data_IF_742978489680
#
_entry.id   IF_742978489680
#
_cell.length_a   1.000
_cell.length_b   1.000
_cell.length_c   1.000
_cell.angle_alpha   90.00
_cell.angle_beta   90.00
_cell.angle_gamma   90.00
#
_symmetry.space_group_name_H-M   'P 1'
#
loop_
_entity.id
_entity.type
_entity.pdbx_description
1 polymer ?
#
# COMPACT_ATOMS: atom_id res chain seq x y z
N UNK A 1 -28.15 4.79 11.67
CA UNK A 1 -27.81 3.35 11.41
C UNK A 1 -26.57 3.57 11.32
N UNK A 2 -26.03 2.54 12.20
CA UNK A 2 -24.20 2.69 12.33
C UNK A 2 -23.80 1.14 11.77
N UNK A 3 -23.91 1.06 10.15
CA UNK A 3 -22.68 0.13 9.64
C UNK A 3 -21.43 -0.02 9.69
N UNK A 4 -20.63 -1.16 9.91
CA UNK A 4 -19.13 -1.15 10.57
C UNK A 4 -18.55 -0.54 9.55
N UNK A 5 -17.57 0.14 9.80
CA UNK A 5 -16.79 1.24 8.46
C UNK A 5 -15.51 -0.14 8.03
N UNK A 6 -15.79 -1.07 8.74
CA UNK A 6 -14.24 -2.14 8.08
C UNK A 6 -15.25 -3.69 8.27
N UNK A 7 -14.93 -4.63 7.56
CA UNK A 7 -15.02 -5.94 7.67
C UNK A 7 -13.86 -6.55 7.58
N UNK A 8 -13.63 -7.52 8.62
CA UNK A 8 -11.96 -8.15 8.77
C UNK A 8 -12.72 -9.86 7.88
N UNK A 9 -11.96 -10.03 7.07
CA UNK A 9 -12.22 -11.02 6.08
C UNK A 9 -10.55 -12.36 5.95
N UNK A 10 -11.06 -13.34 5.38
CA UNK A 10 -9.74 -13.93 4.88
C UNK A 10 -9.02 -13.47 3.64
N UNK A 11 -7.80 -13.99 3.40
CA UNK A 11 -7.15 -13.91 2.09
C UNK A 11 -8.07 -14.47 1.06
N UNK A 12 -8.34 -15.86 1.35
CA UNK A 12 -9.33 -17.02 0.39
C UNK A 12 -10.44 -16.47 0.07
N UNK A 13 -11.12 -15.82 0.98
CA UNK A 13 -12.15 -14.72 0.82
C UNK A 13 -12.50 -13.65 -0.01
N UNK A 14 -11.28 -12.90 -0.02
CA UNK A 14 -10.85 -12.06 -0.40
C UNK A 14 -10.62 -12.33 -1.65
N UNK A 15 -9.82 -13.34 -2.41
CA UNK A 15 -9.75 -13.52 -3.70
C UNK A 15 -10.71 -13.91 -4.45
N UNK A 16 -12.14 -13.75 -3.94
CA UNK A 16 -13.42 -14.30 -4.59
C UNK A 16 -13.86 -13.14 -4.53
N UNK A 17 -13.56 -11.39 -4.47
CA UNK A 17 -14.34 -10.48 -4.58
C UNK A 17 -13.95 -10.00 -5.86
N UNK A 18 -14.89 -9.08 -6.65
CA UNK A 18 -14.55 -8.71 -7.86
C UNK A 18 -13.84 -7.22 -7.35
N UNK A 19 -12.52 -7.73 -8.91
CA UNK A 19 -11.71 -6.55 -9.02
C UNK A 19 -11.93 -5.86 -9.69
N UNK A 20 -11.89 -4.11 -8.96
CA UNK A 20 -12.61 -3.15 -8.94
C UNK A 20 -11.43 -2.01 -9.63
N UNK A 21 -10.14 -2.65 -9.95
CA UNK A 21 -9.04 -2.19 -9.99
C UNK A 21 -9.23 -1.87 -11.87
N UNK A 22 -9.27 -0.69 -12.50
CA UNK A 22 -9.42 -0.56 -13.79
C UNK A 22 -7.64 -0.81 -14.36
N UNK A 23 -7.25 -1.68 -14.68
CA UNK A 23 -6.09 -2.66 -15.14
C UNK A 23 -5.91 -1.64 -16.91
N UNK A 24 -6.69 -1.27 -17.56
CA UNK A 24 -6.88 -0.91 -18.76
C UNK A 24 -6.06 0.56 -18.70
N UNK A 25 -6.40 1.03 -17.69
CA UNK A 25 -6.24 2.82 -17.34
C UNK A 25 -4.55 2.51 -17.10
N UNK A 26 -4.48 1.82 -16.06
CA UNK A 26 -3.06 1.51 -15.06
C UNK A 26 -2.21 1.48 -16.41
N UNK A 27 -2.59 0.19 -17.03
CA UNK A 27 -1.53 -0.35 -18.12
C UNK A 27 -0.96 0.84 -19.38
N UNK A 28 -1.88 2.07 -19.32
CA UNK A 28 -2.00 2.65 -20.69
C UNK A 28 -0.76 4.18 -19.50
N UNK A 29 -1.22 4.17 -18.76
CA UNK A 29 -0.60 5.46 -18.37
C UNK A 29 1.11 5.33 -18.78
N UNK A 30 1.41 6.79 -19.26
CA UNK A 30 3.11 6.88 -19.25
C UNK A 30 3.79 7.25 -18.11
N UNK A 31 5.04 6.96 -18.29
CA UNK A 31 5.99 7.14 -16.91
C UNK A 31 6.12 8.46 -16.31
N UNK A 32 5.69 9.83 -17.40
CA UNK A 32 5.68 11.04 -16.37
C UNK A 32 4.18 11.06 -15.60
N UNK A 33 3.33 10.56 -16.51
CA UNK A 33 1.85 10.54 -15.51
C UNK A 33 1.96 9.69 -14.03
N UNK A 34 2.74 8.65 -14.48
CA UNK A 34 3.14 7.58 -12.78
C UNK A 34 3.70 8.96 -11.62
N UNK A 35 4.69 9.26 -12.25
CA UNK A 35 5.89 9.91 -11.54
C UNK A 35 4.64 11.84 -11.12
N UNK A 36 4.36 12.07 -11.79
CA UNK A 36 2.96 12.69 -11.32
C UNK A 36 2.47 12.44 -10.16
N UNK A 37 1.37 11.12 -10.60
CA UNK A 37 0.56 10.68 -9.75
C UNK A 37 1.41 10.12 -8.31
N UNK A 38 2.05 9.52 -8.30
CA UNK A 38 3.05 9.30 -7.15
C UNK A 38 3.78 10.52 -6.34
N UNK A 39 3.98 11.37 -6.93
CA UNK A 39 4.39 12.59 -6.20
C UNK A 39 3.31 13.74 -5.68
N UNK A 40 2.11 13.38 -6.40
CA UNK A 40 0.51 13.94 -6.14
C UNK A 40 0.03 13.12 -4.49
N UNK A 41 0.41 11.89 -4.87
CA UNK A 41 -0.15 11.08 -3.37
C UNK A 41 -0.14 11.69 -2.01
N UNK A 42 -1.08 11.78 -1.28
CA UNK A 42 -0.96 12.07 0.10
C UNK A 42 -0.16 11.47 0.80
N UNK A 43 -0.39 10.06 0.17
CA UNK A 43 0.39 8.86 1.52
C UNK A 43 1.80 8.80 0.87
N UNK A 44 2.20 9.29 -0.16
CA UNK A 44 3.95 9.20 -0.65
C UNK A 44 4.62 9.89 0.70
N UNK A 45 5.04 8.88 1.78
CA UNK A 45 5.61 9.45 2.64
C UNK A 45 7.04 10.18 2.05
N UNK A 46 7.37 11.56 2.90
CA UNK A 46 8.58 12.21 2.58
C UNK A 46 9.54 11.23 3.04
N UNK A 47 10.47 11.42 1.81
CA UNK A 47 11.98 10.85 1.18
C UNK A 47 13.10 11.69 2.46
N UNK A 48 12.32 12.91 3.50
CA UNK A 48 13.39 14.04 3.47
C UNK A 48 14.48 13.47 4.95
N UNK A 49 15.89 13.75 4.63
CA UNK A 49 16.59 13.04 5.96
C UNK A 49 16.40 13.43 7.49
N UNK A 50 15.18 14.26 7.41
CA UNK A 50 14.76 14.41 8.60
C UNK A 50 13.63 13.77 9.06
N UNK A 51 12.80 13.50 8.56
CA UNK A 51 11.62 12.66 8.48
C UNK A 51 12.14 10.88 8.67
N UNK A 52 13.70 10.26 8.45
CA UNK A 52 14.35 9.30 8.23
C UNK A 52 15.08 8.95 9.45
N UNK A 53 15.36 10.09 10.06
CA UNK A 53 15.83 10.07 11.65
C UNK A 53 15.01 9.58 12.47
N UNK A 54 14.04 9.36 12.88
CA UNK A 54 12.85 8.93 13.52
C UNK A 54 12.50 7.11 13.20
N UNK A 55 13.08 6.78 11.90
CA UNK A 55 12.60 5.35 11.13
C UNK A 55 13.67 4.52 11.79
N UNK A 56 13.36 4.19 12.92
CA UNK A 56 13.82 2.83 13.66
C UNK A 56 13.97 1.60 12.54
N UNK A 57 15.01 1.14 12.54
CA UNK A 57 15.12 -0.37 11.77
C UNK A 57 14.54 -1.10 13.06
N UNK A 58 13.69 -2.06 12.60
CA UNK A 58 13.54 -3.13 13.27
C UNK A 58 14.89 -4.40 13.30
N UNK A 59 15.10 -5.20 14.17
CA UNK A 59 15.65 -6.28 14.35
C UNK A 59 14.98 -7.67 13.54
N UNK A 60 16.45 -8.13 12.62
CA UNK A 60 15.83 -9.13 12.16
C UNK A 60 15.19 -10.21 13.25
N UNK A 61 13.70 -10.52 12.81
CA UNK A 61 13.31 -12.00 13.87
C UNK A 61 14.08 -13.24 13.25
N UNK A 62 15.50 -14.13 13.95
CA UNK A 62 15.61 -15.36 13.46
C UNK A 62 14.40 -16.09 14.19
N UNK A 63 13.63 -17.02 12.92
CA UNK A 63 12.90 -17.77 13.16
C UNK A 63 13.79 -19.14 13.44
N UNK A 64 14.39 -19.45 14.92
CA UNK A 64 14.73 -20.66 15.04
C UNK A 64 13.55 -21.59 15.53
N UNK A 65 12.97 -22.29 14.78
CA UNK A 65 11.80 -23.42 14.84
C UNK A 65 12.51 -24.03 16.02
N UNK A 66 12.27 -24.45 16.94
CA UNK A 66 12.20 -25.73 17.97
C UNK A 66 10.88 -26.44 18.09
#
# INVERSE_FOLDING_TARGET
MNKPSITRTTLESAKKLEDLTDWERINSLSESEIEANALSDPENLPLSPDSLKHIKRKKKVNKDNG
#
